data_IF_294958836706
#
_entry.id   IF_294958836706
#
_cell.length_a   1.000
_cell.length_b   1.000
_cell.length_c   1.000
_cell.angle_alpha   90.00
_cell.angle_beta   90.00
_cell.angle_gamma   90.00
#
_symmetry.space_group_name_H-M   'P 1'
#
loop_
_entity.id
_entity.type
_entity.pdbx_description
1 polymer ?
#
# COMPACT_ATOMS: atom_id res chain seq x y z
N UNK A 1 29.05 -14.92 59.70
CA UNK A 1 29.52 -14.36 58.40
C UNK A 1 27.99 -14.72 57.48
N UNK A 2 27.28 -13.76 57.46
CA UNK A 2 26.07 -13.84 56.79
C UNK A 2 26.45 -13.29 55.08
N UNK A 3 26.37 -13.91 53.92
CA UNK A 3 26.94 -13.84 52.83
C UNK A 3 25.62 -12.94 52.62
N UNK A 4 25.11 -12.41 51.67
CA UNK A 4 24.63 -11.35 50.72
C UNK A 4 24.77 -12.10 49.60
N UNK A 5 23.87 -12.71 48.56
CA UNK A 5 23.83 -12.91 47.04
C UNK A 5 23.43 -11.56 46.99
N UNK A 6 24.14 -10.92 46.06
CA UNK A 6 23.50 -9.69 45.45
C UNK A 6 23.35 -10.21 43.94
N UNK A 7 22.06 -10.73 43.20
CA UNK A 7 21.46 -11.18 42.05
C UNK A 7 21.45 -9.69 41.05
N UNK A 8 22.54 -9.03 40.31
CA UNK A 8 22.63 -8.22 39.40
C UNK A 8 21.86 -8.43 38.21
N UNK A 9 20.76 -7.57 38.44
CA UNK A 9 20.40 -8.37 37.04
C UNK A 9 20.42 -7.19 35.96
N UNK A 10 21.51 -7.50 35.14
CA UNK A 10 22.03 -6.57 34.07
C UNK A 10 21.07 -6.50 33.23
N UNK A 11 19.82 -5.80 33.12
CA UNK A 11 18.64 -5.21 31.84
C UNK A 11 19.51 -4.14 31.30
N UNK A 12 19.94 -5.24 30.04
CA UNK A 12 20.50 -4.46 28.77
C UNK A 12 18.90 -3.71 28.15
N UNK A 13 18.97 -2.38 27.66
CA UNK A 13 18.36 -2.05 27.43
C UNK A 13 17.41 -2.72 26.20
N UNK A 14 16.63 -3.60 25.87
CA UNK A 14 16.19 -3.39 24.52
C UNK A 14 15.97 -1.86 23.81
N UNK A 15 17.18 -1.54 23.01
CA UNK A 15 17.22 -0.35 21.94
C UNK A 15 16.05 -1.48 20.76
N UNK A 16 15.00 -0.76 20.92
CA UNK A 16 14.69 -1.23 19.54
C UNK A 16 15.71 -0.71 18.74
N UNK A 17 16.15 -1.46 17.89
CA UNK A 17 16.83 -1.42 16.63
C UNK A 17 15.84 -1.12 15.77
N UNK A 18 15.25 -0.02 15.51
CA UNK A 18 14.76 0.72 14.59
C UNK A 18 15.82 0.51 13.26
N UNK A 19 16.16 0.00 12.65
CA UNK A 19 17.11 0.02 11.32
C UNK A 19 16.25 1.22 10.97
N UNK A 20 17.27 2.27 10.65
CA UNK A 20 17.11 3.42 9.77
C UNK A 20 17.05 2.76 8.03
N UNK A 21 16.23 2.42 7.69
CA UNK A 21 15.44 2.19 6.26
C UNK A 21 16.15 3.74 4.84
N UNK A 22 17.03 3.81 4.43
CA UNK A 22 17.01 4.87 3.59
C UNK A 22 16.01 5.90 2.81
N UNK A 23 15.61 3.98 1.99
CA UNK A 23 14.59 3.87 1.21
C UNK A 23 13.80 2.78 0.78
N UNK A 24 12.52 2.61 1.05
CA UNK A 24 11.53 1.17 0.91
C UNK A 24 10.89 1.22 -0.90
N UNK A 25 10.96 0.10 -1.42
CA UNK A 25 10.46 -0.35 -2.45
C UNK A 25 9.29 -1.13 -2.08
N UNK A 26 7.88 -1.31 -2.20
CA UNK A 26 6.86 -2.17 -2.43
C UNK A 26 6.32 -2.25 -3.44
N UNK A 27 6.37 -3.73 -4.20
CA UNK A 27 5.32 -4.49 -4.64
C UNK A 27 4.33 -4.71 -3.96
N UNK A 28 2.81 -3.66 -4.03
CA UNK A 28 1.39 -3.97 -3.61
C UNK A 28 0.58 -4.46 -4.65
N UNK A 29 -0.40 -5.48 -4.12
CA UNK A 29 -1.12 -6.55 -4.92
C UNK A 29 -2.08 -6.90 -4.25
N UNK A 30 -3.77 -6.84 -4.45
CA UNK A 30 -4.77 -7.47 -3.81
C UNK A 30 -5.63 -7.43 -4.95
N UNK A 31 -6.73 -9.08 -4.55
CA UNK A 31 -7.37 -9.11 -4.92
C UNK A 31 -9.20 -8.76 -4.37
N UNK A 32 -10.08 -8.50 -4.80
CA UNK A 32 -11.28 -8.43 -3.91
C UNK A 32 -12.90 -9.10 -4.91
N UNK A 33 -13.19 -9.47 -3.61
CA UNK A 33 -14.75 -10.57 -3.49
C UNK A 33 -15.79 -10.13 -2.99
N UNK A 34 -17.10 -9.92 -3.70
CA UNK A 34 -17.10 -10.62 -4.63
C UNK A 34 -17.32 -9.54 -6.06
N UNK A 35 -16.06 -8.45 -6.01
CA UNK A 35 -16.19 -7.57 -7.13
C UNK A 35 -15.57 -7.65 -8.00
N UNK A 36 -14.68 -8.93 -8.00
CA UNK A 36 -13.90 -9.21 -9.17
C UNK A 36 -12.67 -8.26 -9.57
N UNK A 37 -12.51 -7.22 -8.54
CA UNK A 37 -11.52 -6.13 -8.79
C UNK A 37 -10.09 -7.02 -8.04
N UNK A 38 -8.95 -6.45 -8.63
CA UNK A 38 -7.79 -6.85 -8.16
C UNK A 38 -6.59 -5.19 -9.00
N UNK A 39 -5.80 -4.73 -8.47
CA UNK A 39 -4.59 -4.36 -8.47
C UNK A 39 -3.64 -4.78 -8.30
N UNK A 40 -2.45 -4.54 -9.15
CA UNK A 40 -1.01 -4.39 -8.80
C UNK A 40 -0.17 -3.48 -9.08
N UNK A 41 0.98 -3.08 -8.30
CA UNK A 41 1.71 -1.50 -8.44
C UNK A 41 2.67 -1.73 -7.95
N UNK A 42 3.37 -0.67 -7.85
CA UNK A 42 5.17 -0.76 -7.01
C UNK A 42 5.54 0.88 -7.08
N UNK A 43 5.84 1.25 -5.51
CA UNK A 43 5.69 2.03 -4.73
C UNK A 43 6.91 2.31 -4.20
N UNK A 44 7.59 3.67 -4.65
CA UNK A 44 9.00 3.94 -3.46
C UNK A 44 8.37 4.93 -2.78
N UNK A 45 8.93 5.22 -1.35
CA UNK A 45 8.90 5.99 -0.09
C UNK A 45 7.43 6.55 -0.05
N UNK A 46 6.46 5.80 -0.42
CA UNK A 46 5.30 6.28 -0.74
C UNK A 46 4.61 7.01 -1.92
N UNK A 47 5.57 7.08 -2.37
CA UNK A 47 4.99 7.40 -4.21
C UNK A 47 4.75 6.36 -4.96
N UNK A 48 3.80 6.51 -5.84
CA UNK A 48 3.59 5.35 -6.85
C UNK A 48 5.04 5.15 -8.08
N UNK A 49 5.29 4.24 -8.29
CA UNK A 49 6.56 4.11 -9.78
C UNK A 49 5.30 4.12 -10.97
N UNK A 50 4.57 3.03 -10.78
CA UNK A 50 3.66 2.24 -11.36
C UNK A 50 2.58 1.63 -11.34
N UNK A 51 1.37 1.44 -12.33
CA UNK A 51 0.38 0.33 -11.60
C UNK A 51 -0.13 -0.79 -13.27
N UNK A 52 -0.85 -1.27 -13.00
CA UNK A 52 -0.94 -2.43 -14.18
C UNK A 52 -2.79 -2.38 -14.24
N UNK A 53 -2.71 -1.64 -15.50
CA UNK A 53 -4.20 -1.86 -15.81
C UNK A 53 -4.62 -3.07 -16.66
N UNK A 54 -4.73 -4.00 -15.42
CA UNK A 54 -5.39 -5.51 -15.93
C UNK A 54 -6.40 -5.67 -16.95
N UNK A 55 -6.90 -4.67 -17.36
CA UNK A 55 -8.25 -4.97 -18.24
C UNK A 55 -7.42 -4.54 -19.88
N UNK A 56 -6.54 -3.55 -19.77
CA UNK A 56 -5.51 -3.82 -21.25
C UNK A 56 -4.35 -4.25 -21.34
N UNK A 57 -3.89 -4.79 -20.21
CA UNK A 57 -2.78 -5.56 -19.48
C UNK A 57 -1.40 -4.82 -20.20
N UNK A 58 -1.54 -3.18 -19.52
CA UNK A 58 -0.78 -2.15 -20.06
C UNK A 58 0.27 -2.05 -18.72
N UNK A 59 1.09 -1.57 -18.94
CA UNK A 59 1.78 -1.12 -17.35
C UNK A 59 2.04 0.85 -17.58
N UNK A 60 1.24 1.66 -16.38
CA UNK A 60 0.86 2.75 -16.47
C UNK A 60 1.95 3.82 -15.48
N UNK A 61 2.73 4.02 -15.95
CA UNK A 61 3.65 5.02 -15.13
C UNK A 61 2.97 6.20 -14.64
N UNK A 62 3.42 6.85 -13.58
CA UNK A 62 2.72 7.63 -12.62
C UNK A 62 3.42 9.01 -13.44
N UNK A 63 4.83 8.87 -13.29
CA UNK A 63 5.16 10.07 -14.92
C UNK A 63 5.84 9.38 -15.63
N UNK A 64 5.24 9.65 -16.87
CA UNK A 64 5.36 9.09 -18.18
C UNK A 64 6.96 8.88 -18.84
N UNK A 65 8.01 10.52 -17.96
CA UNK A 65 9.57 10.01 -18.27
C UNK A 65 10.03 8.68 -17.61
N UNK A 66 9.21 8.54 -16.51
CA UNK A 66 10.19 7.05 -15.94
C UNK A 66 10.10 5.30 -17.13
N UNK A 67 8.86 5.65 -17.53
CA UNK A 67 9.13 4.97 -18.47
C UNK A 67 10.51 4.76 -19.82
N UNK A 68 11.22 5.87 -19.84
CA UNK A 68 12.35 5.70 -21.00
C UNK A 68 13.53 5.60 -19.74
N UNK A 69 13.10 5.04 -18.67
CA UNK A 69 14.39 4.38 -17.92
C UNK A 69 14.50 3.39 -17.65
N UNK A 70 12.69 2.87 -17.77
CA UNK A 70 12.33 1.68 -17.07
C UNK A 70 11.38 0.81 -18.09
N UNK A 71 11.41 -0.61 -17.68
CA UNK A 71 10.11 -1.30 -18.35
C UNK A 71 9.54 -1.85 -17.44
N UNK A 72 8.38 -2.44 -17.46
CA UNK A 72 7.87 -3.64 -16.52
C UNK A 72 6.88 -4.47 -17.93
N UNK A 73 6.90 -6.33 -18.01
CA UNK A 73 6.54 -6.98 -18.51
C UNK A 73 4.71 -6.53 -17.95
N UNK A 74 3.64 -6.38 -18.25
CA UNK A 74 2.39 -6.24 -17.55
C UNK A 74 1.85 -8.07 -17.45
N UNK A 75 2.09 -8.70 -18.21
CA UNK A 75 1.87 -10.32 -18.42
C UNK A 75 2.14 -10.82 -16.52
N UNK A 76 3.16 -10.43 -16.08
CA UNK A 76 3.65 -10.83 -14.75
C UNK A 76 2.87 -10.42 -13.52
N UNK A 77 2.20 -8.89 -13.80
CA UNK A 77 1.20 -9.21 -12.69
C UNK A 77 -0.12 -9.21 -13.12
N UNK A 78 -0.73 -10.10 -13.90
CA UNK A 78 -1.55 -10.72 -14.47
C UNK A 78 -1.75 -12.04 -13.74
N UNK A 79 -0.21 -12.61 -13.89
CA UNK A 79 0.08 -14.11 -13.47
C UNK A 79 -0.66 -14.01 -11.71
N UNK A 80 0.36 -12.97 -11.00
CA UNK A 80 0.68 -12.30 -9.65
C UNK A 80 -1.42 -12.17 -9.35
N UNK A 81 -1.92 -11.69 -10.30
CA UNK A 81 -3.53 -11.41 -9.74
C UNK A 81 -4.49 -12.69 -9.57
N UNK A 82 -3.98 -13.51 -11.39
CA UNK A 82 -4.33 -14.64 -10.51
C UNK A 82 -4.31 -15.72 -9.62
N UNK A 83 -2.94 -15.69 -9.04
CA UNK A 83 -2.65 -16.10 -7.78
C UNK A 83 -3.44 -15.96 -6.63
N UNK A 84 -3.65 -14.29 -6.46
CA UNK A 84 -3.83 -13.64 -5.72
C UNK A 84 -5.58 -14.14 -5.41
N UNK A 85 -6.13 -14.01 -6.80
CA UNK A 85 -7.39 -14.61 -6.03
C UNK A 85 -7.78 -16.05 -5.82
N UNK A 86 -6.77 -17.00 -6.43
CA UNK A 86 -6.79 -18.29 -6.08
C UNK A 86 -6.69 -18.39 -4.15
N UNK A 87 -5.60 -17.53 -3.98
CA UNK A 87 -5.51 -17.61 -3.02
C UNK A 87 -6.41 -17.30 -2.02
N UNK A 88 -7.60 -15.99 -2.09
CA UNK A 88 -8.36 -15.57 -1.79
C UNK A 88 -9.57 -16.76 -1.24
N UNK A 89 -9.67 -17.22 -2.63
CA UNK A 89 -11.16 -18.29 -3.15
C UNK A 89 -10.49 -19.36 -1.78
N UNK A 90 -9.00 -19.57 -1.22
CA UNK A 90 -8.93 -20.43 -0.20
C UNK A 90 -8.68 -19.81 0.94
N UNK A 91 -8.44 -18.81 1.17
CA UNK A 91 -8.59 -17.77 2.73
C UNK A 91 -10.20 -17.56 3.16
N UNK A 92 -11.26 -17.39 2.05
CA UNK A 92 -12.57 -17.35 2.12
C UNK A 92 -13.06 -18.08 3.06
N UNK A 93 -12.54 -19.48 2.47
CA UNK A 93 -13.11 -20.92 2.76
C UNK A 93 -12.04 -20.95 4.62
N UNK A 94 -10.30 -20.91 4.42
CA UNK A 94 -10.23 -21.50 5.78
C UNK A 94 -11.04 -20.20 6.81
N UNK A 95 -11.30 -18.87 7.02
CA UNK A 95 -11.42 -18.02 7.66
C UNK A 95 -13.55 -18.11 7.74
N UNK A 96 -14.17 -19.54 7.37
CA UNK A 96 -14.98 -19.56 7.70
C UNK A 96 -16.22 -18.72 6.88
N UNK A 97 -15.51 -18.15 5.79
CA UNK A 97 -16.22 -16.82 5.17
C UNK A 97 -16.42 -15.80 6.04
N UNK A 98 -15.74 -15.37 7.01
CA UNK A 98 -15.28 -14.16 7.87
C UNK A 98 -15.28 -12.91 6.57
N UNK A 99 -16.07 -12.09 6.85
CA UNK A 99 -15.86 -10.82 5.62
C UNK A 99 -14.89 -9.96 6.10
N UNK A 100 -13.93 -9.10 5.49
CA UNK A 100 -13.40 -7.82 5.92
C UNK A 100 -14.39 -6.95 6.84
N UNK A 101 -13.79 -6.34 7.36
CA UNK A 101 -14.10 -5.12 8.74
C UNK A 101 -14.31 -3.59 7.95
N UNK A 102 -15.26 -3.29 7.45
CA UNK A 102 -14.81 -1.80 6.87
C UNK A 102 -14.65 -0.69 8.14
N UNK A 103 -13.73 -0.34 7.22
CA UNK A 103 -12.94 0.94 7.99
C UNK A 103 -12.95 2.42 7.31
N UNK A 104 -14.32 3.08 7.66
CA UNK A 104 -14.32 4.82 7.13
C UNK A 104 -13.65 5.46 6.98
N UNK A 105 -13.03 5.72 5.43
CA UNK A 105 -11.77 6.74 5.19
C UNK A 105 -11.92 8.35 6.46
N UNK A 106 -10.71 8.48 6.32
CA UNK A 106 -10.33 9.85 6.96
C UNK A 106 -10.03 10.44 4.96
N UNK A 107 -10.39 12.14 5.07
CA UNK A 107 -10.66 13.06 4.41
C UNK A 107 -9.96 14.21 4.72
N UNK A 108 -9.47 14.59 3.82
CA UNK A 108 -8.88 15.74 3.94
C UNK A 108 -8.84 16.07 2.74
N UNK A 109 -9.20 18.01 2.23
CA UNK A 109 -9.11 18.54 1.04
C UNK A 109 -8.01 19.71 1.27
N UNK A 110 -7.12 19.81 0.37
CA UNK A 110 -6.00 21.11 0.39
C UNK A 110 -5.37 21.41 -1.14
N UNK A 111 -5.56 22.51 -1.70
CA UNK A 111 -5.00 22.89 -2.61
C UNK A 111 -3.53 22.79 -2.84
N UNK A 112 -3.04 22.13 -3.87
CA UNK A 112 -1.55 21.96 -4.34
C UNK A 112 -0.96 23.10 -3.58
N UNK A 113 -1.06 24.28 -4.19
CA UNK A 113 -0.16 25.54 -3.62
C UNK A 113 -1.27 26.56 -3.09
N UNK A 114 -0.78 27.98 -2.40
CA UNK A 114 -1.21 28.75 -2.08
C UNK A 114 -2.30 29.46 -2.92
N UNK A 115 -3.82 29.76 -2.63
CA UNK A 115 -4.95 30.11 -3.19
C UNK A 115 -4.49 31.66 -3.38
N UNK A 116 -4.27 31.88 -5.02
CA UNK A 116 -4.03 33.57 -5.61
C UNK A 116 -5.60 33.58 -6.39
N UNK A 117 -6.55 34.75 -6.36
CA UNK A 117 -7.10 35.30 -7.28
C UNK A 117 -7.08 34.84 -8.60
N UNK A 118 -7.50 34.34 -9.70
CA UNK A 118 -6.73 34.33 -11.18
C UNK A 118 -5.84 33.32 -11.73
N UNK A 119 -5.16 32.29 -10.59
CA UNK A 119 -4.35 31.57 -11.01
C UNK A 119 -5.12 30.18 -10.86
N UNK A 120 -4.96 29.81 -12.30
CA UNK A 120 -5.39 28.01 -11.89
C UNK A 120 -4.32 27.70 -10.37
N UNK A 121 -5.69 26.50 -9.87
CA UNK A 121 -4.66 25.74 -9.17
C UNK A 121 -5.69 24.25 -8.96
N UNK A 122 -4.94 23.57 -8.40
CA UNK A 122 -5.67 21.87 -8.23
C UNK A 122 -6.29 22.06 -6.74
N UNK A 123 -7.12 21.22 -6.66
CA UNK A 123 -7.39 20.65 -5.68
C UNK A 123 -7.35 19.25 -5.16
N UNK A 124 -6.95 18.66 -4.19
CA UNK A 124 -6.35 17.60 -3.65
C UNK A 124 -7.42 16.99 -2.57
N UNK A 125 -7.99 15.94 -2.97
CA UNK A 125 -8.98 15.11 -1.85
C UNK A 125 -7.84 14.01 -1.41
N UNK A 126 -7.30 14.28 -0.05
CA UNK A 126 -6.51 12.94 0.55
C UNK A 126 -7.70 12.00 1.01
N UNK A 127 -7.43 11.15 0.86
CA UNK A 127 -8.68 9.63 1.47
C UNK A 127 -7.32 8.64 2.10
N UNK A 128 -7.49 8.20 3.41
CA UNK A 128 -6.52 7.33 4.26
C UNK A 128 -7.17 6.70 4.85
N UNK A 129 -6.95 5.61 5.52
CA UNK A 129 -6.76 4.65 6.84
C UNK A 129 -8.52 4.09 6.69
N UNK A 130 -8.09 3.33 5.26
CA UNK A 130 -9.65 2.70 5.32
C UNK A 130 -9.38 1.38 4.19
N UNK A 131 -10.77 0.32 4.69
CA UNK A 131 -10.64 -0.95 4.03
C UNK A 131 -11.89 -0.71 3.87
N UNK A 132 -12.49 -1.96 2.87
CA UNK A 132 -11.70 -2.54 1.74
C UNK A 132 -11.12 -1.30 0.87
N UNK A 133 -10.36 -1.58 -0.20
CA UNK A 133 -9.66 -0.42 -0.71
C UNK A 133 -10.79 -0.43 -2.10
N UNK A 134 -11.91 0.40 -1.47
CA UNK A 134 -13.31 0.60 -2.85
C UNK A 134 -13.61 1.61 -2.29
N UNK A 135 -13.68 3.18 -3.27
CA UNK A 135 -14.28 4.54 -2.78
C UNK A 135 -15.25 4.98 -4.14
N UNK A 136 -15.58 5.63 -3.66
CA UNK A 136 -16.48 6.63 -5.23
C UNK A 136 -16.17 7.65 -4.28
N UNK A 137 -15.66 8.82 -5.42
CA UNK A 137 -15.01 10.32 -5.06
C UNK A 137 -15.48 10.80 -6.30
N UNK A 138 -16.02 11.95 -5.89
CA UNK A 138 -16.97 12.97 -6.81
C UNK A 138 -16.43 14.47 -7.25
#
# INVERSE_FOLDING_TARGET
VIRFFFMAVLMSPQKSWAIREEHTIIQAEFYLSPDQNGEFMFDFDGDEIFHVDIKKSETIWRLEEFAQFASFEAQGALANIAVDKANLDIMIKRSNNTPDANVIPEVTVLPKSPVNLGEPNILICFIDKFSPPAVNVT
#
